data_IF_312292246889
#
_entry.id   IF_312292246889
#
_cell.length_a   1.000
_cell.length_b   1.000
_cell.length_c   1.000
_cell.angle_alpha   90.00
_cell.angle_beta   90.00
_cell.angle_gamma   90.00
#
_symmetry.space_group_name_H-M   'P 1'
#
loop_
_entity.id
_entity.type
_entity.pdbx_description
1 polymer ?
#
# COMPACT_ATOMS: atom_id res chain seq x y z
N UNK A 1 7.04 8.23 -13.26
CA UNK A 1 6.94 9.11 -12.33
C UNK A 1 6.91 10.93 -12.81
N UNK A 2 7.44 11.12 -13.35
CA UNK A 2 7.50 12.86 -13.61
C UNK A 2 6.31 12.95 -14.47
N UNK A 3 6.00 12.48 -15.65
CA UNK A 3 4.32 12.53 -16.12
C UNK A 3 3.65 12.02 -14.82
N UNK A 4 3.35 11.56 -14.66
CA UNK A 4 2.41 11.14 -13.34
C UNK A 4 1.89 12.46 -11.94
N UNK A 5 3.61 12.57 -11.92
CA UNK A 5 3.41 14.00 -11.10
C UNK A 5 3.30 14.89 -11.75
N UNK A 6 3.05 15.47 -12.61
CA UNK A 6 3.21 16.70 -13.46
C UNK A 6 1.53 16.52 -13.46
N UNK A 7 0.74 15.33 -13.80
CA UNK A 7 -0.79 14.91 -14.15
C UNK A 7 -1.57 15.57 -12.79
N UNK A 8 -0.93 15.09 -11.78
CA UNK A 8 -1.45 15.60 -9.86
C UNK A 8 -1.25 16.66 -9.11
N UNK A 9 -0.07 17.43 -10.42
CA UNK A 9 0.27 18.74 -9.73
C UNK A 9 -0.68 19.66 -10.50
N UNK A 10 -0.68 19.76 -11.87
CA UNK A 10 -1.14 20.78 -13.02
C UNK A 10 -2.66 20.33 -13.39
N UNK A 11 -3.11 19.40 -13.92
CA UNK A 11 -4.37 18.87 -14.39
C UNK A 11 -5.50 18.49 -13.49
N UNK A 12 -4.80 17.40 -12.18
CA UNK A 12 -6.10 16.91 -11.86
C UNK A 12 -5.93 18.09 -10.39
N UNK A 13 -5.90 19.30 -10.03
CA UNK A 13 -6.58 20.38 -9.76
C UNK A 13 -7.87 20.89 -10.20
N UNK A 14 -7.42 21.33 -11.34
CA UNK A 14 -8.31 21.41 -12.30
C UNK A 14 -9.74 20.95 -12.35
N UNK A 15 -9.60 19.71 -12.34
CA UNK A 15 -10.63 18.59 -12.81
C UNK A 15 -11.16 18.77 -11.45
N UNK A 16 -10.44 18.63 -10.34
CA UNK A 16 -11.37 18.28 -9.08
C UNK A 16 -12.06 19.45 -8.55
N UNK A 17 -11.98 20.67 -9.06
CA UNK A 17 -13.33 21.88 -8.93
C UNK A 17 -14.22 21.61 -9.72
N UNK A 18 -14.23 20.90 -10.96
CA UNK A 18 -15.34 20.94 -11.74
C UNK A 18 -15.97 19.36 -11.00
N UNK A 19 -15.31 18.44 -10.52
CA UNK A 19 -15.79 17.47 -9.70
C UNK A 19 -16.43 17.82 -8.41
N UNK A 20 -16.15 19.39 -7.56
CA UNK A 20 -17.15 19.55 -6.66
C UNK A 20 -17.91 19.99 -6.60
N UNK A 21 -18.09 21.13 -7.70
CA UNK A 21 -19.19 21.35 -8.74
C UNK A 21 -19.92 20.21 -8.79
N UNK A 22 -20.26 19.39 -9.32
CA UNK A 22 -21.22 17.99 -10.10
C UNK A 22 -21.27 17.70 -8.83
N UNK A 23 -20.58 17.14 -7.51
CA UNK A 23 -21.00 16.95 -6.53
C UNK A 23 -21.76 17.26 -5.53
N UNK A 24 -21.45 19.10 -4.98
CA UNK A 24 -22.58 19.59 -4.56
C UNK A 24 -23.90 19.84 -5.60
N UNK A 25 -24.01 19.40 -6.99
CA UNK A 25 -25.37 19.89 -7.35
C UNK A 25 -26.28 18.71 -7.42
N UNK A 26 -25.32 17.29 -7.73
CA UNK A 26 -25.57 15.43 -7.24
C UNK A 26 -26.49 15.84 -5.85
N UNK A 27 -25.61 16.55 -4.74
CA UNK A 27 -25.98 16.12 -3.35
C UNK A 27 -27.41 17.15 -2.94
N UNK A 28 -27.37 18.24 -3.75
CA UNK A 28 -28.35 19.30 -3.70
C UNK A 28 -30.06 18.99 -4.68
N UNK A 29 -29.37 17.54 -5.34
CA UNK A 29 -30.29 17.41 -6.45
C UNK A 29 -32.08 16.76 -5.99
N UNK A 30 -33.41 17.39 -6.24
CA UNK A 30 -34.57 17.18 -5.89
C UNK A 30 -34.98 15.19 -5.69
N UNK A 31 -34.08 14.43 -6.58
CA UNK A 31 -34.49 13.60 -6.82
C UNK A 31 -32.99 12.87 -5.74
N UNK A 32 -32.57 13.18 -5.16
CA UNK A 32 -31.59 12.74 -4.27
C UNK A 32 -32.62 11.20 -3.43
N UNK A 33 -33.65 11.38 -2.83
CA UNK A 33 -34.16 10.94 -2.38
C UNK A 33 -34.60 9.29 -2.97
N UNK A 34 -34.80 9.27 -4.40
CA UNK A 34 -35.09 8.42 -5.64
C UNK A 34 -34.36 7.55 -5.58
N UNK A 35 -33.30 8.31 -5.65
CA UNK A 35 -31.36 7.59 -5.99
C UNK A 35 -31.29 7.07 -4.64
N UNK A 36 -31.69 7.53 -3.47
CA UNK A 36 -31.01 6.29 -2.67
C UNK A 36 -31.92 5.83 -1.98
N UNK A 37 -33.06 5.63 -2.68
CA UNK A 37 -33.95 4.22 -2.32
C UNK A 37 -33.79 3.17 -3.39
N UNK A 38 -33.21 3.57 -4.92
CA UNK A 38 -32.90 2.60 -5.71
C UNK A 38 -31.81 1.97 -5.72
N UNK A 39 -30.47 2.99 -5.75
CA UNK A 39 -28.93 2.44 -5.41
C UNK A 39 -28.59 2.39 -4.45
N UNK A 40 -29.01 2.97 -3.40
CA UNK A 40 -28.26 3.01 -1.74
C UNK A 40 -28.04 4.55 -1.72
N UNK A 41 -27.64 4.33 -0.11
CA UNK A 41 -27.00 5.41 0.98
C UNK A 41 -26.21 5.64 0.08
N UNK A 42 -25.12 5.04 -0.23
CA UNK A 42 -23.29 4.89 -0.42
C UNK A 42 -22.93 5.93 -0.81
N UNK A 43 -23.19 5.87 -2.22
CA UNK A 43 -22.73 6.80 -3.18
C UNK A 43 -23.00 8.18 -2.91
N UNK A 44 -23.93 8.53 -2.16
CA UNK A 44 -24.28 9.92 -1.41
C UNK A 44 -23.26 10.55 -0.28
N UNK A 45 -23.00 9.30 0.71
CA UNK A 45 -22.10 9.23 2.08
C UNK A 45 -20.78 9.68 1.18
N UNK A 46 -20.23 8.92 0.19
CA UNK A 46 -19.10 9.27 -0.41
C UNK A 46 -18.80 10.44 -0.94
N UNK A 47 -19.81 11.16 -1.60
CA UNK A 47 -19.89 12.64 -2.08
C UNK A 47 -19.88 13.51 -0.93
N UNK A 48 -20.54 13.22 -0.09
CA UNK A 48 -20.42 14.41 1.45
C UNK A 48 -19.00 14.24 2.14
N UNK A 49 -18.31 12.92 1.87
CA UNK A 49 -17.17 12.77 2.56
C UNK A 49 -16.11 13.44 1.62
N UNK A 50 -16.02 13.29 -0.13
CA UNK A 50 -15.41 14.09 -0.57
C UNK A 50 -15.25 15.97 -0.93
N UNK A 51 -16.42 15.92 -0.46
CA UNK A 51 -16.26 17.67 -0.18
C UNK A 51 -15.98 18.02 1.05
N UNK A 52 -15.66 17.11 1.99
CA UNK A 52 -14.58 16.96 3.14
C UNK A 52 -13.13 17.21 2.67
N UNK A 53 -12.75 17.13 2.33
CA UNK A 53 -10.95 16.57 2.07
C UNK A 53 -10.49 17.27 1.08
N UNK A 54 -11.11 18.41 0.45
CA UNK A 54 -10.58 19.05 -0.55
C UNK A 54 -11.00 20.82 -0.62
N UNK A 55 -10.59 21.76 -0.70
CA UNK A 55 -10.68 22.89 -0.57
C UNK A 55 -9.14 23.57 -1.70
N UNK A 56 -9.65 24.24 -2.78
CA UNK A 56 -8.76 25.80 -3.47
C UNK A 56 -7.44 25.44 -2.49
N UNK A 57 -8.04 26.15 -1.28
CA UNK A 57 -6.78 26.17 0.02
C UNK A 57 -5.34 25.67 0.08
N UNK A 58 -5.90 24.24 -0.59
CA UNK A 58 -4.50 23.31 -0.03
C UNK A 58 -4.12 22.78 -1.40
N UNK A 59 -4.49 23.49 -2.45
CA UNK A 59 -4.02 22.84 -3.79
C UNK A 59 -2.17 23.00 -3.56
N UNK A 60 -1.75 24.20 -2.69
CA UNK A 60 -0.15 24.12 -2.75
C UNK A 60 0.88 22.92 -2.00
N UNK A 61 -0.59 22.42 -1.07
CA UNK A 61 -0.03 21.75 0.12
C UNK A 61 -0.10 20.08 -0.44
N UNK A 62 -1.26 19.96 -1.62
CA UNK A 62 -1.57 18.67 -2.32
C UNK A 62 0.07 18.74 -3.42
N UNK A 63 -0.10 19.53 -4.06
CA UNK A 63 1.39 19.75 -4.88
C UNK A 63 2.67 19.01 -4.36
N UNK A 64 2.87 19.64 -2.92
CA UNK A 64 4.03 19.32 -2.47
C UNK A 64 4.26 17.68 -1.63
N UNK A 65 2.53 17.48 -1.34
CA UNK A 65 2.71 16.12 -0.90
C UNK A 65 3.30 15.04 -2.33
N UNK A 66 2.56 15.32 -3.50
CA UNK A 66 2.73 14.70 -4.22
C UNK A 66 3.98 14.71 -5.01
N UNK A 67 5.03 15.67 -4.62
CA UNK A 67 6.60 15.97 -5.26
C UNK A 67 7.25 14.74 -3.90
N UNK A 68 6.71 14.91 -2.72
CA UNK A 68 7.91 14.62 -1.30
C UNK A 68 7.04 12.46 -1.71
N UNK A 69 5.93 12.21 -2.33
CA UNK A 69 5.50 10.80 -2.32
C UNK A 69 6.71 10.38 -3.18
N UNK A 70 6.49 11.36 -4.65
CA UNK A 70 7.19 10.99 -6.21
C UNK A 70 8.59 11.08 -5.65
N UNK A 71 9.06 11.16 -4.82
CA UNK A 71 10.36 11.58 -4.16
C UNK A 71 10.91 10.17 -3.42
N UNK A 72 10.25 9.79 -2.83
CA UNK A 72 10.32 8.27 -1.80
C UNK A 72 10.51 7.46 -2.88
N UNK A 73 8.90 7.44 -3.44
CA UNK A 73 8.97 5.93 -4.23
C UNK A 73 9.98 6.04 -5.48
N UNK A 74 10.61 7.22 -6.34
CA UNK A 74 11.79 7.30 -6.93
C UNK A 74 13.07 6.63 -6.40
N UNK A 75 13.71 7.13 -4.88
CA UNK A 75 13.82 6.56 -4.09
C UNK A 75 14.14 5.07 -3.70
N UNK A 76 12.96 4.85 -3.38
CA UNK A 76 12.72 2.97 -3.10
C UNK A 76 12.97 2.40 -4.19
N UNK A 77 12.37 3.13 -5.77
CA UNK A 77 12.05 2.13 -6.64
C UNK A 77 13.54 1.78 -7.68
N UNK A 78 14.55 2.98 -7.34
CA UNK A 78 16.03 2.97 -7.72
C UNK A 78 16.57 2.17 -6.98
N UNK A 79 16.30 1.49 -6.20
CA UNK A 79 17.26 0.64 -4.86
C UNK A 79 17.84 -0.35 -5.88
N UNK A 80 19.57 -0.27 -5.07
CA UNK A 80 20.32 -1.18 -6.12
C UNK A 80 21.21 -1.50 -5.19
N UNK A 81 21.07 -2.91 -4.43
CA UNK A 81 21.94 -3.27 -3.66
C UNK A 81 23.02 -4.49 -3.63
N UNK A 82 24.10 -3.88 -3.53
CA UNK A 82 24.96 -5.10 -3.76
C UNK A 82 24.44 -6.31 -2.93
N UNK A 83 24.61 -7.70 -3.44
CA UNK A 83 24.47 -8.45 -2.53
C UNK A 83 25.54 -10.10 -3.41
N UNK A 84 25.86 -10.79 -3.07
CA UNK A 84 26.77 -12.03 -3.18
C UNK A 84 27.15 -12.02 -4.50
N UNK A 85 27.74 -11.07 -5.21
CA UNK A 85 28.76 -10.35 -6.28
C UNK A 85 27.56 -10.21 -7.38
N UNK A 86 26.10 -10.04 -7.20
CA UNK A 86 24.97 -9.27 -8.38
C UNK A 86 24.73 -7.97 -7.40
N UNK A 87 23.49 -7.47 -8.00
CA UNK A 87 22.92 -6.21 -7.92
C UNK A 87 21.85 -6.16 -7.90
N UNK A 88 20.48 -6.25 -7.02
CA UNK A 88 19.51 -6.54 -6.91
C UNK A 88 18.60 -5.22 -6.21
N UNK A 89 17.15 -5.54 -6.58
CA UNK A 89 15.95 -4.64 -6.22
C UNK A 89 15.82 -4.98 -5.24
N UNK A 90 15.09 -4.32 -4.42
CA UNK A 90 14.31 -4.77 -2.70
C UNK A 90 13.87 -6.21 -3.19
N UNK A 91 12.72 -6.42 -3.89
CA UNK A 91 11.90 -7.13 -4.07
C UNK A 91 12.50 -8.71 -4.82
N UNK A 92 13.64 -8.43 -5.81
CA UNK A 92 14.97 -9.38 -6.28
C UNK A 92 15.72 -9.99 -4.77
N UNK A 93 15.74 -9.25 -3.67
CA UNK A 93 16.17 -9.54 -2.10
C UNK A 93 15.44 -10.48 -1.20
N UNK A 94 14.50 -10.42 -1.73
CA UNK A 94 13.99 -11.27 -0.58
C UNK A 94 13.76 -12.35 -0.92
N UNK A 95 14.25 -13.27 -1.95
CA UNK A 95 14.21 -14.70 -2.05
C UNK A 95 15.46 -15.15 -0.70
N UNK A 96 16.82 -14.10 -0.80
CA UNK A 96 17.70 -14.55 0.08
C UNK A 96 17.44 -14.32 1.42
N UNK A 97 16.26 -13.56 1.85
CA UNK A 97 15.48 -13.08 3.17
C UNK A 97 15.06 -14.34 3.59
N UNK A 98 14.44 -15.22 2.77
CA UNK A 98 13.40 -16.25 3.39
C UNK A 98 14.38 -17.70 3.22
N UNK A 99 15.25 -18.09 2.74
CA UNK A 99 16.61 -19.01 2.62
C UNK A 99 16.70 -19.80 3.96
N UNK A 100 17.08 -21.18 3.24
CA UNK A 100 17.42 -22.12 4.72
C UNK A 100 19.06 -21.66 5.32
N UNK A 101 19.43 -20.78 4.66
CA UNK A 101 21.02 -20.23 5.35
C UNK A 101 20.81 -19.30 5.93
N UNK A 102 21.39 -19.75 7.48
CA UNK A 102 20.71 -18.21 8.56
C UNK A 102 22.19 -17.02 8.07
N UNK A 103 23.47 -17.40 7.93
CA UNK A 103 24.43 -15.94 7.41
C UNK A 103 23.86 -15.51 6.37
N UNK A 104 23.42 -16.55 5.51
CA UNK A 104 23.17 -15.41 4.14
C UNK A 104 21.89 -14.85 4.26
N UNK A 105 20.73 -15.01 5.15
CA UNK A 105 19.55 -14.59 5.45
C UNK A 105 19.74 -13.29 5.95
N UNK A 106 20.45 -13.58 7.12
CA UNK A 106 20.76 -12.17 8.27
C UNK A 106 21.65 -10.87 7.04
N UNK A 107 22.85 -11.57 6.08
CA UNK A 107 23.64 -11.04 5.38
C UNK A 107 22.39 -10.13 4.33
N UNK A 108 21.32 -11.03 4.16
CA UNK A 108 20.59 -10.15 2.61
C UNK A 108 20.17 -8.99 3.50
N UNK A 109 19.53 -9.34 4.89
CA UNK A 109 19.17 -8.10 5.71
C UNK A 109 19.75 -7.12 5.84
N UNK A 110 20.55 -7.19 6.34
CA UNK A 110 21.95 -6.34 6.65
C UNK A 110 22.10 -5.88 5.13
N UNK A 111 22.05 -6.34 4.04
CA UNK A 111 22.16 -5.52 2.88
C UNK A 111 20.72 -4.14 2.51
N UNK A 112 19.63 -4.67 2.57
CA UNK A 112 18.62 -3.84 2.93
C UNK A 112 18.80 -2.71 3.94
N UNK A 113 19.20 -3.17 5.08
CA UNK A 113 19.47 -2.34 6.07
C UNK A 113 20.62 -1.49 5.80
N UNK A 114 21.64 -1.51 5.06
CA UNK A 114 22.51 -0.55 4.55
C UNK A 114 22.08 0.63 3.18
N UNK A 115 20.94 -0.18 3.07
CA UNK A 115 20.04 1.03 1.89
C UNK A 115 19.59 2.04 2.52
N UNK A 116 18.23 1.81 3.58
CA UNK A 116 17.71 2.37 4.23
C UNK A 116 18.84 3.72 5.21
N UNK A 117 19.82 2.82 5.67
CA UNK A 117 20.94 3.72 6.52
C UNK A 117 21.65 4.58 5.82
N UNK A 118 21.95 4.09 4.35
CA UNK A 118 22.95 5.15 3.47
C UNK A 118 21.68 6.65 3.54
N UNK A 119 20.62 6.63 3.11
CA UNK A 119 19.05 7.58 2.96
C UNK A 119 18.52 7.71 3.94
N UNK A 120 19.05 7.26 5.38
CA UNK A 120 18.44 8.11 6.24
C UNK A 120 18.01 9.18 6.34
N UNK A 121 18.85 10.09 6.35
CA UNK A 121 18.66 11.59 6.25
C UNK A 121 17.43 12.13 4.74
N UNK A 122 17.11 11.57 4.09
CA UNK A 122 16.36 11.82 3.14
C UNK A 122 15.29 11.23 3.67
N UNK A 123 15.02 10.30 4.06
CA UNK A 123 13.71 9.42 4.57
C UNK A 123 13.28 10.03 5.40
N UNK A 124 14.14 10.48 6.06
CA UNK A 124 13.88 11.50 7.83
C UNK A 124 13.45 12.24 7.54
N UNK A 125 13.71 13.37 6.45
CA UNK A 125 13.27 14.80 6.29
C UNK A 125 11.84 14.48 5.03
N UNK A 126 11.98 13.41 4.04
CA UNK A 126 10.48 13.46 3.48
C UNK A 126 9.45 13.28 4.60
N UNK A 127 9.76 12.33 5.60
CA UNK A 127 8.70 11.81 6.12
C UNK A 127 8.22 12.84 7.59
N UNK A 128 9.51 13.82 7.93
CA UNK A 128 9.25 14.96 8.88
C UNK A 128 8.36 16.02 8.13
N UNK A 129 8.52 16.45 7.09
CA UNK A 129 8.16 17.35 5.56
C UNK A 129 6.80 16.54 5.42
N UNK A 130 6.01 15.59 5.21
CA UNK A 130 4.41 15.04 5.24
C UNK A 130 3.94 14.94 6.56
N UNK A 131 4.45 14.60 7.58
CA UNK A 131 3.94 15.16 8.61
C UNK A 131 3.51 16.47 9.34
N UNK A 132 3.87 17.48 8.77
CA UNK A 132 3.91 18.62 9.07
C UNK A 132 3.05 19.43 7.67
N UNK A 133 3.22 18.58 6.34
CA UNK A 133 2.23 19.47 5.52
C UNK A 133 0.76 18.93 5.54
N UNK A 134 1.20 17.69 6.07
CA UNK A 134 -0.30 17.00 6.29
C UNK A 134 -1.19 17.29 7.33
N UNK A 135 -0.84 17.93 8.54
CA UNK A 135 -1.36 18.66 9.96
C UNK A 135 -1.46 20.22 9.24
N UNK A 136 -0.87 20.84 7.94
CA UNK A 136 -1.29 22.05 7.84
C UNK A 136 -2.51 22.21 7.01
N UNK A 137 -2.61 20.70 5.89
CA UNK A 137 -3.87 20.58 4.99
C UNK A 137 -4.87 20.37 6.20
N UNK A 138 -4.79 19.47 7.59
CA UNK A 138 -5.96 19.48 8.24
C UNK A 138 -6.63 20.65 8.95
N UNK A 139 -5.33 21.39 9.28
CA UNK A 139 -5.74 22.68 9.97
C UNK A 139 -6.58 23.95 8.56
N UNK A 140 -6.12 24.11 7.59
CA UNK A 140 -6.58 24.43 6.67
C UNK A 140 -8.15 24.40 6.39
N UNK A 141 -8.28 22.82 5.81
CA UNK A 141 -9.99 22.58 6.02
C UNK A 141 -10.63 22.49 7.62
N UNK A 142 -10.09 23.17 8.18
CA UNK A 142 -10.80 23.82 9.39
C UNK A 142 -10.67 22.18 10.73
N UNK A 143 -9.94 21.28 10.68
CA UNK A 143 -9.93 19.88 11.68
C UNK A 143 -8.75 20.55 12.57
N UNK A 144 -9.20 19.82 13.97
CA UNK A 144 -7.52 19.63 14.84
C UNK A 144 -6.08 20.06 14.39
N UNK A 145 -6.27 18.45 12.96
CA UNK A 145 -4.75 18.40 12.69
C UNK A 145 -5.23 17.02 11.94
N UNK A 146 -4.76 16.15 10.70
CA UNK A 146 -4.38 15.05 9.80
C UNK A 146 -5.48 14.33 10.21
N UNK A 147 -5.85 13.90 11.77
CA UNK A 147 -5.65 12.81 11.87
C UNK A 147 -7.79 12.77 11.25
N UNK A 148 -8.42 13.30 11.05
CA UNK A 148 -9.56 13.23 11.02
C UNK A 148 -9.96 13.25 9.55
N UNK A 149 -9.50 14.67 8.91
CA UNK A 149 -8.86 14.28 7.23
C UNK A 149 -8.52 13.18 6.70
N UNK A 150 -7.19 12.75 6.91
CA UNK A 150 -6.85 11.47 7.32
C UNK A 150 -7.65 10.06 7.31
N UNK A 151 -9.10 10.50 7.76
CA UNK A 151 -10.42 9.18 8.03
C UNK A 151 -10.98 9.65 6.84
N UNK A 152 -11.23 10.67 6.23
CA UNK A 152 -12.18 11.01 5.35
C UNK A 152 -11.33 10.88 3.85
N UNK A 153 -9.96 11.16 3.98
CA UNK A 153 -9.32 11.39 2.67
C UNK A 153 -9.34 9.30 2.65
N UNK A 154 -9.60 8.20 3.73
CA UNK A 154 -9.16 7.02 3.35
C UNK A 154 -11.20 6.14 3.12
N UNK A 155 -11.86 7.06 2.59
CA UNK A 155 -13.09 6.79 2.67
C UNK A 155 -13.58 6.41 3.31
N UNK A 156 -13.20 6.58 4.91
CA UNK A 156 -13.91 6.12 6.03
C UNK A 156 -15.36 6.59 6.08
N UNK A 157 -16.35 6.03 6.10
CA UNK A 157 -17.86 6.37 6.16
C UNK A 157 -18.63 5.84 7.00
N UNK A 158 -18.28 4.80 7.00
CA UNK A 158 -18.92 4.26 8.33
C UNK A 158 -18.86 3.84 9.88
N UNK A 159 -17.44 4.49 9.81
CA UNK A 159 -16.54 4.14 10.94
C UNK A 159 -15.86 5.12 11.43
N UNK A 160 -15.75 5.79 12.59
CA UNK A 160 -14.47 6.76 12.84
C UNK A 160 -13.24 6.09 14.15
N UNK A 161 -12.61 7.33 14.82
CA UNK A 161 -11.50 7.04 15.25
C UNK A 161 -11.61 6.08 16.94
N UNK A 162 -13.65 6.57 17.48
CA UNK A 162 -13.44 5.51 18.29
C UNK A 162 -13.99 4.16 18.02
N UNK A 163 -13.90 3.66 16.78
CA UNK A 163 -14.66 2.38 16.51
C UNK A 163 -13.11 1.84 16.39
N UNK A 164 -12.15 2.27 16.13
CA UNK A 164 -10.75 1.92 15.41
C UNK A 164 -9.95 1.59 16.88
N UNK A 165 -10.49 2.58 17.92
CA UNK A 165 -9.70 2.37 19.23
C UNK A 165 -10.57 0.85 19.83
N UNK A 166 -11.57 0.75 19.52
CA UNK A 166 -12.29 -0.80 20.41
C UNK A 166 -12.23 -1.40 19.59
N UNK A 167 -11.45 -1.84 18.16
CA UNK A 167 -11.64 -2.73 17.24
C UNK A 167 -9.37 -3.42 17.49
N UNK A 168 -8.55 -2.06 17.76
CA UNK A 168 -7.55 -2.50 18.23
C UNK A 168 -7.56 -2.87 20.05
N UNK A 169 -8.58 -2.60 20.65
CA UNK A 169 -8.45 -3.44 21.91
C UNK A 169 -9.22 -4.76 22.36
N UNK A 170 -10.14 -5.04 21.08
CA UNK A 170 -10.27 -6.83 20.86
C UNK A 170 -9.02 -7.42 20.18
N UNK A 171 -8.33 -6.77 19.27
CA UNK A 171 -7.16 -7.58 18.61
C UNK A 171 -6.16 -7.80 19.81
N UNK A 172 -5.99 -6.66 20.18
CA UNK A 172 -4.93 -6.55 21.48
C UNK A 172 -5.25 -7.89 22.20
N UNK A 173 -6.69 -7.64 22.73
CA UNK A 173 -6.84 -8.80 23.55
C UNK A 173 -7.27 -10.46 23.23
N UNK A 174 -7.90 -10.37 22.40
CA UNK A 174 -7.91 -11.92 21.50
C UNK A 174 -7.10 -12.16 20.72
N UNK A 175 -6.84 -11.16 19.47
CA UNK A 175 -5.78 -12.14 18.65
C UNK A 175 -4.03 -11.78 18.73
N UNK A 176 -3.85 -11.31 19.56
CA UNK A 176 -2.26 -11.22 19.49
C UNK A 176 -1.64 -12.22 20.61
N UNK A 177 -2.49 -12.82 21.68
CA UNK A 177 -2.46 -14.17 22.66
C UNK A 177 -2.05 -15.28 21.29
N UNK A 178 -3.06 -15.39 21.23
CA UNK A 178 -3.00 -16.15 19.33
C UNK A 178 -1.65 -15.94 18.96
N UNK A 179 -1.95 -15.09 18.42
CA UNK A 179 -0.45 -14.44 17.24
C UNK A 179 1.05 -15.02 17.99
N UNK A 180 1.10 -14.89 19.29
CA UNK A 180 2.40 -14.97 20.28
C UNK A 180 2.13 -16.57 20.60
N UNK A 181 1.05 -17.27 20.44
CA UNK A 181 1.27 -18.50 20.35
C UNK A 181 1.92 -19.43 18.78
N UNK A 182 1.55 -18.75 18.18
CA UNK A 182 1.66 -19.54 16.44
C UNK A 182 3.24 -18.76 16.62
N UNK A 183 3.80 -17.66 16.87
CA UNK A 183 4.94 -17.71 16.96
C UNK A 183 6.07 -18.67 17.69
N UNK A 184 5.82 -18.79 18.94
CA UNK A 184 6.14 -19.80 19.84
C UNK A 184 6.51 -21.23 19.15
N UNK A 185 5.51 -21.79 18.33
CA UNK A 185 5.37 -23.09 17.40
C UNK A 185 6.10 -22.41 16.41
N UNK A 186 6.39 -21.80 15.58
CA UNK A 186 7.05 -21.00 14.66
C UNK A 186 8.80 -21.11 14.92
N UNK A 187 9.13 -20.83 16.16
CA UNK A 187 10.58 -20.57 17.05
C UNK A 187 10.99 -22.27 17.18
N UNK A 188 9.26 -23.13 17.71
CA UNK A 188 10.19 -24.55 17.93
C UNK A 188 10.50 -25.02 16.81
N UNK A 189 9.26 -25.04 15.69
CA UNK A 189 9.59 -25.72 14.21
C UNK A 189 10.97 -25.36 13.67
N UNK A 190 11.58 -23.77 13.74
CA UNK A 190 12.86 -23.73 13.28
C UNK A 190 13.52 -24.01 14.23
N UNK A 191 13.65 -24.19 15.61
CA UNK A 191 14.45 -24.55 16.13
C UNK A 191 15.40 -23.82 17.00
N UNK A 192 14.78 -22.50 16.94
CA UNK A 192 15.03 -21.18 17.57
C UNK A 192 14.63 -20.87 18.86
N UNK A 193 15.33 -19.58 19.25
CA UNK A 193 14.75 -19.28 20.75
C UNK A 193 13.69 -18.14 20.25
N UNK A 194 12.66 -18.21 21.08
CA UNK A 194 11.70 -16.94 21.30
C UNK A 194 11.63 -16.01 21.71
N UNK A 195 11.79 -14.57 21.50
CA UNK A 195 11.12 -14.24 20.35
C UNK A 195 11.81 -14.66 19.29
N UNK A 196 11.79 -14.58 17.56
CA UNK A 196 12.34 -14.99 16.86
C UNK A 196 13.64 -13.52 16.22
N UNK A 197 14.59 -13.74 15.85
CA UNK A 197 14.62 -12.37 15.24
C UNK A 197 14.30 -11.53 14.33
N UNK A 198 14.24 -10.79 13.83
CA UNK A 198 13.60 -9.65 12.57
C UNK A 198 14.33 -11.04 11.39
N UNK A 199 15.30 -11.23 11.22
CA UNK A 199 15.84 -11.92 10.16
C UNK A 199 15.10 -13.73 9.93
N UNK A 200 14.35 -14.17 10.94
CA UNK A 200 14.23 -15.58 11.36
C UNK A 200 12.79 -14.86 10.94
N UNK A 201 11.90 -13.87 11.67
CA UNK A 201 10.53 -13.78 11.55
C UNK A 201 9.91 -14.45 10.29
N UNK A 202 10.10 -13.87 9.02
CA UNK A 202 9.53 -14.38 7.87
C UNK A 202 9.52 -16.01 7.60
N UNK A 203 10.46 -16.66 8.40
CA UNK A 203 11.36 -17.81 7.74
C UNK A 203 9.99 -19.07 8.08
N UNK A 204 9.38 -19.84 7.47
CA UNK A 204 8.15 -20.81 7.89
C UNK A 204 8.73 -22.03 7.98
N UNK A 205 10.07 -22.66 7.55
CA UNK A 205 10.29 -23.65 7.64
C UNK A 205 11.65 -23.70 7.59
N UNK A 206 12.75 -24.92 8.42
CA UNK A 206 14.08 -25.30 8.09
C UNK A 206 14.84 -25.24 6.72
N UNK A 207 14.31 -25.49 6.11
CA UNK A 207 14.41 -25.52 4.62
C UNK A 207 13.80 -24.26 3.54
N UNK A 208 13.73 -23.54 4.29
CA UNK A 208 13.21 -21.86 3.61
C UNK A 208 12.16 -21.85 3.51
N UNK A 209 11.16 -21.10 2.88
CA UNK A 209 10.29 -20.84 2.40
C UNK A 209 9.86 -21.59 0.92
N UNK A 210 8.50 -21.86 0.59
CA UNK A 210 8.29 -22.07 -0.36
C UNK A 210 8.40 -21.19 -1.46
N UNK A 211 9.02 -21.66 -2.73
CA UNK A 211 8.90 -20.91 -3.84
C UNK A 211 8.28 -21.17 -5.30
N UNK A 212 7.72 -19.99 -6.02
CA UNK A 212 7.16 -20.32 -7.06
C UNK A 212 7.61 -21.25 -8.00
N UNK A 213 6.99 -22.28 -8.25
CA UNK A 213 7.34 -23.43 -9.13
C UNK A 213 7.33 -23.25 -10.66
N UNK A 214 8.94 -22.87 -10.96
CA UNK A 214 8.91 -22.59 -12.25
C UNK A 214 8.52 -20.59 -12.95
N UNK A 215 9.40 -20.11 -13.92
CA UNK A 215 9.31 -18.47 -14.03
C UNK A 215 7.73 -17.81 -14.11
N UNK A 216 7.68 -16.54 -14.27
CA UNK A 216 6.42 -15.65 -14.56
C UNK A 216 5.44 -16.11 -15.98
N UNK A 217 5.53 -16.98 -16.83
CA UNK A 217 4.75 -17.45 -17.82
C UNK A 217 4.21 -18.78 -17.47
N UNK A 218 4.88 -19.66 -16.73
CA UNK A 218 4.51 -20.76 -15.99
C UNK A 218 3.63 -20.66 -14.90
N UNK A 219 3.70 -19.53 -14.54
CA UNK A 219 2.69 -18.97 -13.23
C UNK A 219 1.73 -18.64 -13.61
N UNK A 220 1.43 -17.77 -14.99
CA UNK A 220 -0.04 -17.32 -15.31
C UNK A 220 -0.08 -18.23 -16.17
N UNK A 221 0.71 -19.78 -16.95
CA UNK A 221 -0.59 -20.44 -17.21
C UNK A 221 -1.18 -21.12 -16.17
N UNK A 222 -0.56 -21.62 -15.32
CA UNK A 222 -1.27 -21.92 -13.80
C UNK A 222 -2.42 -21.39 -13.77
N UNK A 223 -2.50 -20.45 -13.53
CA UNK A 223 -3.04 -19.07 -13.09
C UNK A 223 -4.58 -19.47 -14.29
N UNK A 224 -4.27 -19.14 -15.50
CA UNK A 224 -4.95 -19.00 -16.49
C UNK A 224 -5.74 -20.93 -16.44
N UNK A 225 -5.28 -21.97 -15.91
CA UNK A 225 -5.62 -23.10 -15.82
C UNK A 225 -6.55 -23.14 -14.40
N UNK A 226 -6.51 -22.75 -13.49
CA UNK A 226 -7.33 -22.65 -12.49
C UNK A 226 -8.47 -21.63 -12.46
N UNK A 227 -8.50 -20.89 -13.37
CA UNK A 227 -9.42 -19.73 -13.93
C UNK A 227 -10.34 -20.21 -14.89
N UNK A 228 -9.87 -21.55 -15.84
CA UNK A 228 -9.88 -22.10 -16.35
C UNK A 228 -11.58 -23.08 -15.63
N UNK A 229 -11.21 -24.11 -14.64
CA UNK A 229 -11.50 -24.79 -13.72
C UNK A 229 -13.01 -23.90 -13.10
N UNK A 230 -12.61 -22.23 -12.61
CA UNK A 230 -13.53 -22.21 -11.80
C UNK A 230 -14.97 -21.32 -12.77
N UNK A 231 -14.64 -21.19 -13.60
CA UNK A 231 -15.93 -20.73 -14.29
C UNK A 231 -15.59 -20.39 -15.92
N UNK A 232 -16.25 -20.18 -17.33
CA UNK A 232 -16.09 -19.72 -18.42
C UNK A 232 -15.61 -18.32 -18.19
N UNK A 233 -16.73 -17.75 -17.68
CA UNK A 233 -16.68 -16.00 -17.20
C UNK A 233 -14.86 -16.00 -16.52
N UNK A 234 -14.96 -16.36 -15.65
CA UNK A 234 -13.11 -16.16 -15.13
C UNK A 234 -12.15 -16.55 -15.97
N UNK A 235 -12.19 -17.83 -16.72
CA UNK A 235 -11.29 -17.92 -17.67
C UNK A 235 -11.02 -16.87 -18.97
N UNK A 236 -12.39 -16.33 -19.41
CA UNK A 236 -12.27 -15.16 -20.87
C UNK A 236 -12.09 -14.15 -19.56
N UNK A 237 -12.33 -13.76 -18.77
CA UNK A 237 -11.36 -12.32 -17.94
C UNK A 237 -10.27 -12.53 -18.35
N UNK A 238 -9.47 -13.71 -17.25
CA UNK A 238 -8.07 -13.68 -17.01
C UNK A 238 -7.32 -13.63 -18.24
N UNK A 239 -8.16 -14.92 -19.20
CA UNK A 239 -7.65 -14.58 -20.74
C UNK A 239 -7.01 -12.89 -21.74
N UNK A 240 -8.60 -12.24 -21.16
CA UNK A 240 -8.60 -11.15 -21.84
C UNK A 240 -7.04 -9.97 -21.11
N UNK A 241 -7.26 -10.52 -19.86
CA UNK A 241 -6.00 -9.98 -19.52
C UNK A 241 -4.69 -9.86 -19.32
N UNK A 242 -4.63 -11.34 -19.77
CA UNK A 242 -2.98 -11.93 -20.62
C UNK A 242 -3.01 -11.30 -21.93
N UNK A 243 -4.23 -11.47 -23.65
CA UNK A 243 -3.76 -10.98 -24.07
C UNK A 243 -4.06 -9.45 -24.35
N UNK A 244 -4.23 -8.66 -23.41
CA UNK A 244 -3.96 -7.00 -23.38
C UNK A 244 -2.81 -6.87 -22.48
N UNK A 245 -2.21 -7.86 -22.04
CA UNK A 245 -0.34 -7.31 -21.30
C UNK A 245 -1.42 -6.17 -19.91
N UNK A 246 -2.02 -6.83 -19.34
CA UNK A 246 -2.69 -5.76 -17.84
C UNK A 246 -1.78 -6.48 -17.32
N UNK A 247 -1.21 -7.21 -16.89
CA UNK A 247 -0.35 -7.89 -15.69
C UNK A 247 0.82 -7.67 -15.47
N UNK A 248 1.64 -6.80 -14.72
CA UNK A 248 3.14 -6.56 -14.29
C UNK A 248 3.27 -7.57 -13.19
N UNK A 249 3.96 -8.50 -13.47
CA UNK A 249 4.37 -9.57 -12.38
C UNK A 249 5.94 -9.57 -12.47
N UNK A 250 6.82 -8.78 -12.99
CA UNK A 250 7.62 -9.09 -13.10
C UNK A 250 8.57 -7.64 -12.32
N UNK A 251 9.59 -8.41 -11.45
CA UNK A 251 10.33 -6.70 -10.53
C UNK A 251 11.23 -6.73 -11.59
N UNK A 252 11.49 -5.06 -11.91
CA UNK A 252 12.00 -4.61 -12.79
C UNK A 252 12.70 -3.10 -11.97
N UNK A 253 14.00 -2.77 -12.59
CA UNK A 253 14.70 -1.30 -11.98
C UNK A 253 13.10 0.02 -12.47
N UNK A 254 12.66 0.55 -11.42
CA UNK A 254 11.92 1.81 -11.28
C UNK A 254 10.19 1.38 -11.23
N UNK A 255 10.47 -0.08 -10.88
CA UNK A 255 8.87 -0.32 -9.93
C UNK A 255 9.04 -0.38 -8.62
N UNK A 256 8.05 0.81 -8.28
CA UNK A 256 7.61 0.86 -6.86
C UNK A 256 7.18 -0.79 -6.06
N UNK A 257 7.76 -1.00 -5.14
CA UNK A 257 7.96 -2.80 -4.72
C UNK A 257 6.26 -2.73 -3.97
#
# INVERSE_FOLDING_TARGET
YDEENGFWNQLSPELEEYSQEWTKAMLASPYRADFEKEYGTLMFLNAEIALKTFSPEIIPELQKENDLTTEYDKLISSAQIPFEGGVYTLSQLSPFKTGADDAQRLAAWKAEGGLYKEHQSELDRIYDELVHLRDTMGKKLGYKGYTELGYYRMGRNCYGKADVEKFRAAVRKYLVPVAESIYQEQAKRLGKTYPLSFADAALSFRSGNPRPCGDAEHILAHGQKFYDELSPETSAFFRMMRERELLDILSTEGKAA
#
